data_IF_754631381986
#
_entry.id   IF_754631381986
#
_cell.length_a   1.000
_cell.length_b   1.000
_cell.length_c   1.000
_cell.angle_alpha   90.00
_cell.angle_beta   90.00
_cell.angle_gamma   90.00
#
_symmetry.space_group_name_H-M   'P 1'
#
loop_
_entity.id
_entity.type
_entity.pdbx_description
1 polymer ?
#
# COMPACT_ATOMS: atom_id res chain seq x y z
N UNK A 1 17.94 20.43 -16.09
CA UNK A 1 17.87 18.86 -16.70
C UNK A 1 16.14 19.15 -16.25
N UNK A 2 15.49 18.98 -16.94
CA UNK A 2 13.96 18.86 -16.96
C UNK A 2 13.31 17.89 -15.95
N UNK A 3 12.20 17.34 -15.39
CA UNK A 3 11.07 18.23 -14.97
C UNK A 3 10.42 18.31 -13.55
N UNK A 4 9.53 19.15 -13.37
CA UNK A 4 8.79 19.25 -12.26
C UNK A 4 8.02 18.42 -12.38
N UNK A 5 7.31 17.74 -10.88
CA UNK A 5 5.59 17.56 -10.66
C UNK A 5 5.38 16.61 -9.48
N UNK A 6 5.34 16.67 -8.88
CA UNK A 6 4.15 15.92 -8.16
C UNK A 6 3.89 16.44 -6.54
N UNK A 7 4.11 17.47 -6.20
CA UNK A 7 3.33 17.79 -5.53
C UNK A 7 1.71 17.21 -5.31
N UNK A 8 1.16 16.55 -4.01
CA UNK A 8 0.11 17.34 -3.87
C UNK A 8 -0.89 16.22 -3.28
N UNK A 9 -0.96 16.25 -2.08
CA UNK A 9 -2.05 15.93 -1.28
C UNK A 9 -2.31 14.40 -0.33
N UNK A 10 -2.24 14.09 0.78
CA UNK A 10 -3.04 13.46 2.06
C UNK A 10 -2.88 14.38 3.10
N UNK A 11 -3.30 15.04 3.64
CA UNK A 11 -4.18 14.91 4.57
C UNK A 11 -5.37 14.64 5.05
N UNK A 12 -5.70 13.50 5.35
CA UNK A 12 -6.96 13.22 6.10
C UNK A 12 -7.24 12.30 7.26
N UNK A 13 -7.29 12.81 8.71
CA UNK A 13 -7.71 12.77 9.59
C UNK A 13 -8.78 11.91 9.31
N UNK A 14 -8.65 10.53 9.26
CA UNK A 14 -10.19 10.01 9.67
C UNK A 14 -10.20 8.73 10.81
N UNK A 15 -10.47 9.12 12.37
CA UNK A 15 -10.41 7.93 12.73
C UNK A 15 -10.11 6.36 13.08
N UNK A 16 -9.73 5.88 13.65
CA UNK A 16 -9.70 4.28 14.44
C UNK A 16 -10.69 3.40 13.63
N UNK A 17 -10.46 2.61 12.84
CA UNK A 17 -10.76 0.98 12.67
C UNK A 17 -9.93 0.37 11.72
N UNK A 18 -9.11 0.11 11.83
CA UNK A 18 -8.15 -1.29 11.25
C UNK A 18 -7.08 -2.02 11.74
N UNK A 19 -7.96 -2.59 12.56
CA UNK A 19 -7.07 -3.01 13.92
C UNK A 19 -7.22 -5.19 13.27
N UNK A 20 -7.58 -5.69 12.20
CA UNK A 20 -7.91 -5.98 11.74
C UNK A 20 -7.19 -7.02 10.72
N UNK A 21 -6.72 -6.55 10.16
CA UNK A 21 -5.53 -7.49 9.49
C UNK A 21 -4.19 -6.83 9.29
N UNK A 22 -3.81 -7.28 10.76
CA UNK A 22 -2.69 -6.85 11.04
C UNK A 22 -1.56 -7.78 10.86
N UNK A 23 -1.88 -9.13 10.87
CA UNK A 23 -1.03 -10.52 10.69
C UNK A 23 -0.24 -10.19 9.38
N UNK A 24 -0.90 -10.34 8.10
CA UNK A 24 -0.48 -10.59 6.76
C UNK A 24 0.43 -8.98 6.67
N UNK A 25 -0.29 -7.84 6.32
CA UNK A 25 0.14 -6.63 6.07
C UNK A 25 1.34 -6.18 6.64
N UNK A 26 1.36 -6.76 8.41
CA UNK A 26 2.87 -5.94 9.22
C UNK A 26 3.89 -7.17 8.65
N UNK A 27 4.14 -8.30 8.28
CA UNK A 27 4.94 -9.46 7.74
C UNK A 27 5.31 -8.85 6.52
N UNK A 28 4.77 -8.25 5.87
CA UNK A 28 4.89 -8.14 3.90
C UNK A 28 5.73 -7.03 4.45
N UNK A 29 5.52 -5.75 5.19
CA UNK A 29 6.13 -4.09 5.46
C UNK A 29 7.01 -4.42 6.16
N UNK A 30 7.86 -4.70 5.09
CA UNK A 30 9.53 -5.78 5.83
C UNK A 30 10.12 -3.55 6.48
N UNK A 31 10.00 -2.69 5.43
CA UNK A 31 10.42 -1.50 6.42
C UNK A 31 9.52 -0.58 6.84
N UNK A 32 8.38 -1.25 7.47
CA UNK A 32 7.62 -0.40 8.09
C UNK A 32 6.87 0.98 8.24
N UNK A 33 7.08 1.02 6.81
CA UNK A 33 6.17 2.28 6.12
C UNK A 33 4.91 2.96 6.45
N UNK A 34 3.87 1.33 6.29
CA UNK A 34 2.51 1.71 6.45
C UNK A 34 2.00 1.15 5.02
N UNK A 35 2.59 1.32 3.93
CA UNK A 35 2.07 0.92 2.69
C UNK A 35 3.04 -0.73 2.00
N UNK A 36 2.60 -1.45 1.08
CA UNK A 36 3.33 -2.55 0.83
C UNK A 36 4.00 -2.33 -1.03
N UNK A 37 5.62 -1.99 -0.77
CA UNK A 37 5.83 -1.81 -1.90
C UNK A 37 5.67 -2.59 -3.02
N UNK A 38 5.65 -2.38 -4.22
CA UNK A 38 5.81 -3.65 -5.18
C UNK A 38 6.76 -4.73 -4.99
N UNK A 39 7.98 -4.06 -4.59
CA UNK A 39 9.02 -4.90 -4.61
C UNK A 39 8.67 -6.15 -3.40
N UNK A 40 8.03 -5.45 -2.60
CA UNK A 40 7.51 -6.11 -1.08
C UNK A 40 6.88 -6.84 -1.64
N UNK A 41 5.81 -6.85 -2.26
CA UNK A 41 4.37 -8.02 -2.67
C UNK A 41 5.24 -8.92 -3.62
N UNK A 42 6.16 -8.16 -4.31
CA UNK A 42 6.98 -9.39 -5.09
C UNK A 42 7.42 -10.66 -4.98
N UNK A 43 7.25 -10.69 -2.96
CA UNK A 43 7.49 -11.87 -2.47
C UNK A 43 6.55 -12.75 -2.08
N UNK A 44 5.46 -12.27 -2.11
CA UNK A 44 4.33 -12.80 -2.67
C UNK A 44 3.18 -13.02 -3.91
N UNK A 45 3.30 -14.10 -4.90
CA UNK A 45 3.14 -14.40 -5.96
C UNK A 45 1.64 -14.50 -5.55
N UNK A 46 0.78 -14.50 -4.97
CA UNK A 46 -0.51 -13.92 -4.96
C UNK A 46 -0.79 -12.76 -4.43
N UNK A 47 -0.36 -12.20 -3.87
CA UNK A 47 -0.67 -11.19 -3.84
C UNK A 47 0.01 -10.13 -4.91
N UNK A 48 0.87 -10.44 -5.26
CA UNK A 48 1.50 -9.31 -6.58
C UNK A 48 0.62 -9.92 -7.78
N UNK A 49 -0.14 -10.45 -7.80
CA UNK A 49 -1.36 -11.05 -8.63
C UNK A 49 -3.09 -9.96 -8.64
N UNK A 50 -2.87 -9.97 -6.81
CA UNK A 50 -3.89 -9.06 -6.54
C UNK A 50 -3.32 -7.26 -6.47
N UNK A 51 -2.50 -7.31 -6.90
CA UNK A 51 -1.45 -6.16 -6.60
C UNK A 51 -2.03 -4.97 -7.15
N UNK A 52 -1.95 -5.57 -8.42
CA UNK A 52 -2.43 -4.34 -9.69
C UNK A 52 -4.58 -4.16 -9.60
N UNK A 53 -4.98 -5.26 -8.71
CA UNK A 53 -6.47 -5.00 -8.61
C UNK A 53 -6.40 -4.63 -7.59
N UNK A 54 -5.84 -3.84 -6.21
CA UNK A 54 -5.73 -3.49 -5.24
C UNK A 54 -5.37 -2.35 -4.82
N UNK A 55 -4.21 -2.14 -5.93
CA UNK A 55 -3.47 -0.67 -6.24
C UNK A 55 -4.89 0.13 -6.79
N UNK A 56 -5.81 0.75 -6.41
CA UNK A 56 -6.71 1.72 -7.11
C UNK A 56 -6.16 2.84 -7.21
N UNK A 57 -5.24 3.72 -6.82
CA UNK A 57 -4.67 4.89 -7.44
C UNK A 57 -3.50 4.51 -8.25
N UNK A 58 -3.08 3.25 -8.77
CA UNK A 58 -2.16 3.09 -9.60
C UNK A 58 -1.12 3.93 -9.05
N UNK A 59 -0.64 3.88 -7.65
CA UNK A 59 1.09 4.39 -7.20
C UNK A 59 1.99 3.23 -7.32
N UNK A 60 1.62 2.32 -7.27
CA UNK A 60 2.45 1.01 -7.64
C UNK A 60 2.81 0.34 -6.15
N UNK A 61 2.26 0.86 -4.52
CA UNK A 61 2.05 0.35 -3.67
C UNK A 61 0.97 0.86 -2.72
N UNK A 62 0.50 -0.68 -2.46
CA UNK A 62 -0.63 -0.67 -1.53
C UNK A 62 -0.51 -0.32 0.01
N UNK A 63 -1.33 0.40 0.05
CA UNK A 63 -2.01 1.27 1.77
C UNK A 63 -2.53 -0.29 2.24
N UNK A 64 -2.06 0.31 3.80
CA UNK A 64 -3.24 -0.58 4.69
C UNK A 64 -4.83 -0.55 4.33
N UNK A 65 -5.10 0.26 3.91
CA UNK A 65 -6.50 0.44 3.54
C UNK A 65 -6.51 0.05 2.53
N UNK A 66 -5.92 -0.17 1.31
CA UNK A 66 -6.04 -1.05 0.04
C UNK A 66 -5.84 -2.16 -0.17
N UNK A 67 -4.82 -2.73 1.29
CA UNK A 67 -4.83 -4.17 1.07
C UNK A 67 -5.90 -4.86 2.25
N UNK A 68 -6.41 -3.56 2.80
CA UNK A 68 -7.86 -4.46 3.71
C UNK A 68 -9.04 -4.22 3.04
N UNK A 69 -8.79 -3.80 1.98
CA UNK A 69 -9.97 -3.90 0.85
C UNK A 69 -9.82 -5.73 -0.17
N UNK A 70 -8.92 -6.23 -0.45
CA UNK A 70 -8.62 -7.50 -0.81
C UNK A 70 -9.57 -8.64 -0.32
#
# INVERSE_FOLDING_TARGET
>A
MNTVNKTLALMALVSSSAAFAMSDFDTLDVDGNGVISQSEASVDAELMSKFSELDTDGNGELSKQEFSKA
#
